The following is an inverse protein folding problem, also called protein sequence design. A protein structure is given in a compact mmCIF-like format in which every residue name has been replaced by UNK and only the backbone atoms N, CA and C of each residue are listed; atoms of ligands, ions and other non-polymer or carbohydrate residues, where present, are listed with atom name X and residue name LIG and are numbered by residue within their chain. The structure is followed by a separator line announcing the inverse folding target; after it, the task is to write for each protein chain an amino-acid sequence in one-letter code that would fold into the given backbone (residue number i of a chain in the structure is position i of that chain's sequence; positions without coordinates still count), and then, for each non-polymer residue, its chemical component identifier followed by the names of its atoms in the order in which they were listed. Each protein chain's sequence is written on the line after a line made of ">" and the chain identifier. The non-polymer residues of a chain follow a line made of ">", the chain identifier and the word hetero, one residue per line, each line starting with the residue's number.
data_IF_657822308343
#
_entry.id   IF_657822308343
#
_cell.length_a   1.000
_cell.length_b   1.000
_cell.length_c   1.000
_cell.angle_alpha   90.00
_cell.angle_beta   90.00
_cell.angle_gamma   90.00
#
_symmetry.space_group_name_H-M   'P 1'
#
loop_
_entity.id
_entity.type
_entity.pdbx_description
1 polymer ?
#
# COMPACT_ATOMS: atom_id res chain seq x y z
N UNK A 1 -0.94 10.90 -7.13
CA UNK A 1 -0.42 11.51 -6.50
C UNK A 1 -1.15 10.27 -5.08
N UNK A 2 -0.62 9.09 -4.10
CA UNK A 2 -0.85 8.76 -3.33
C UNK A 2 -0.20 8.74 -2.21
N UNK A 3 -0.94 9.38 -0.75
CA UNK A 3 -0.05 8.37 0.27
C UNK A 3 -0.93 7.40 1.34
N UNK A 4 0.44 6.86 1.35
CA UNK A 4 0.75 5.73 2.51
C UNK A 4 0.81 5.95 4.02
N UNK A 5 0.05 5.31 4.55
CA UNK A 5 -0.32 5.17 5.89
C UNK A 5 -0.24 4.37 6.76
N UNK A 6 -0.15 4.40 7.66
CA UNK A 6 0.29 2.87 8.51
C UNK A 6 0.67 1.63 8.42
N UNK A 7 1.74 2.11 7.13
CA UNK A 7 2.23 0.63 6.89
C UNK A 7 3.10 -0.17 8.13
N UNK A 8 2.36 -1.33 7.90
CA UNK A 8 2.90 -2.28 9.08
C UNK A 8 3.55 -3.76 7.86
N UNK A 9 4.05 -4.18 8.73
CA UNK A 9 4.70 -5.28 7.90
C UNK A 9 4.94 -6.57 8.78
N UNK A 10 4.64 -7.35 8.89
CA UNK A 10 4.33 -8.66 9.17
C UNK A 10 5.56 -9.75 8.61
N UNK A 11 5.66 -10.71 9.17
CA UNK A 11 6.34 -11.74 8.78
C UNK A 11 5.66 -12.59 7.48
N UNK A 12 4.43 -12.85 7.40
CA UNK A 12 3.48 -12.65 6.38
C UNK A 12 3.01 -12.01 5.38
N UNK A 13 2.70 -10.92 5.96
CA UNK A 13 1.89 -10.00 4.78
C UNK A 13 2.54 -8.34 5.54
N UNK A 14 2.12 -6.87 4.70
CA UNK A 14 2.24 -5.98 4.03
C UNK A 14 1.47 -5.43 4.27
N UNK A 15 0.42 -4.77 5.04
CA UNK A 15 -0.82 -3.85 4.53
C UNK A 15 -0.21 -1.99 4.97
N UNK A 16 -1.40 -1.19 3.91
CA UNK A 16 -1.36 -0.45 4.32
C UNK A 16 -2.32 0.67 4.15
N UNK A 17 -2.61 2.11 4.83
CA UNK A 17 -4.11 2.18 4.57
C UNK A 17 -3.34 3.42 2.98
N UNK A 18 -4.02 4.13 2.44
CA UNK A 18 -3.75 5.35 1.15
C UNK A 18 -4.75 6.05 0.66
N UNK A 19 -3.95 7.28 0.71
CA UNK A 19 -5.00 8.78 0.26
C UNK A 19 -5.28 8.82 -1.00
N UNK A 20 -5.72 8.42 -1.96
CA UNK A 20 -5.37 9.35 -3.42
C UNK A 20 -5.11 10.80 -2.90
N UNK A 21 -4.28 11.21 -3.49
CA UNK A 21 -4.27 12.90 -3.57
C UNK A 21 -4.23 13.41 -2.18
N UNK A 22 -3.95 12.59 -1.13
CA UNK A 22 -4.02 13.12 0.11
C UNK A 22 -5.65 13.35 0.56
N UNK A 23 -6.52 13.24 0.16
CA UNK A 23 -8.07 13.48 0.84
C UNK A 23 -8.82 11.97 0.42
N UNK A 24 -10.21 12.27 1.15
CA UNK A 24 -10.83 10.97 1.76
C UNK A 24 -11.27 10.91 -0.09
N UNK A 25 -11.66 9.68 -0.77
CA UNK A 25 -12.26 8.07 0.36
C UNK A 25 -10.49 7.68 0.29
N UNK A 26 -10.53 6.80 1.88
CA UNK A 26 -9.29 6.06 2.42
C UNK A 26 -9.82 4.64 1.71
N UNK A 27 -8.33 4.10 1.36
CA UNK A 27 -8.57 2.90 0.54
C UNK A 27 -7.64 2.07 1.64
N UNK A 28 -7.84 0.63 1.81
CA UNK A 28 -6.92 -0.22 2.20
C UNK A 28 -6.01 -1.33 1.14
N UNK A 29 -5.40 -1.92 1.51
CA UNK A 29 -4.80 -2.46 0.82
C UNK A 29 -3.36 -3.51 1.55
N UNK A 30 -3.49 -4.88 1.75
CA UNK A 30 -3.14 -5.63 2.39
C UNK A 30 -2.22 -6.98 0.84
N UNK A 31 -1.21 -7.44 1.60
CA UNK A 31 -0.41 -8.31 0.39
C UNK A 31 0.07 -9.46 0.99
N UNK A 32 -0.13 -10.68 0.72
CA UNK A 32 0.64 -11.40 1.36
C UNK A 32 1.80 -11.74 0.63
N UNK A 33 3.20 -11.52 1.27
CA UNK A 33 4.73 -11.47 0.93
C UNK A 33 4.59 -13.10 0.62
N UNK A 34 4.17 -14.23 0.71
CA UNK A 34 4.53 -15.57 0.68
C UNK A 34 4.50 -15.57 -1.25
N UNK A 35 2.97 -15.20 -1.55
CA UNK A 35 3.07 -15.34 -2.99
C UNK A 35 2.27 -14.07 -4.13
N UNK A 36 2.84 -12.98 -3.34
CA UNK A 36 2.59 -11.47 -3.51
C UNK A 36 0.95 -11.01 -4.07
N UNK A 37 -0.09 -12.22 -3.67
CA UNK A 37 -1.18 -12.04 -3.97
C UNK A 37 -1.61 -10.99 -3.15
N UNK A 38 -3.11 -10.08 -3.12
CA UNK A 38 -3.93 -9.34 -2.20
C UNK A 38 -4.97 -9.90 -1.50
N UNK A 39 -4.48 -10.08 -0.14
CA UNK A 39 -5.58 -10.46 0.66
C UNK A 39 -6.70 -9.58 1.24
N UNK A 40 -6.43 -8.74 1.03
CA UNK A 40 -7.62 -7.59 1.24
C UNK A 40 -7.45 -6.06 0.85
N UNK A 41 -8.70 -5.77 0.19
CA UNK A 41 -8.85 -4.45 -0.36
C UNK A 41 -10.18 -3.55 -0.41
N UNK A 42 -9.84 -2.73 0.15
CA UNK A 42 -10.72 -1.53 0.02
C UNK A 42 -10.77 -0.53 -1.13
N UNK A 43 -11.11 -0.43 -2.35
CA UNK A 43 -10.94 0.28 -2.86
C UNK A 43 -11.22 1.60 -3.11
N UNK A 44 -10.79 2.25 -2.79
CA UNK A 44 -10.85 4.21 -3.12
C UNK A 44 -10.97 4.84 -4.12
N UNK A 45 -10.11 4.45 -4.83
CA UNK A 45 -9.56 4.93 -6.11
C UNK A 45 -9.08 3.77 -7.04
N UNK A 46 -9.50 2.98 -8.22
CA UNK A 46 -8.92 2.26 -9.13
C UNK A 46 -7.82 2.67 -9.78
N UNK A 47 -7.67 4.12 -9.90
CA UNK A 47 -6.18 4.83 -10.38
C UNK A 47 -5.28 4.36 -9.42
N UNK A 48 -5.38 4.52 -7.83
CA UNK A 48 -4.57 4.43 -6.70
C UNK A 48 -4.07 2.77 -6.67
N UNK A 49 -5.16 2.11 -6.62
CA UNK A 49 -4.83 0.67 -6.17
C UNK A 49 -3.85 -0.18 -6.91
N UNK A 50 -2.98 0.13 -8.15
CA UNK A 50 -1.73 -0.37 -8.96
C UNK A 50 -0.76 0.01 -8.51
N UNK A 51 -0.56 1.43 -8.62
CA UNK A 51 0.55 2.21 -7.79
C UNK A 51 0.40 1.52 -6.24
N UNK A 52 -0.03 1.90 -5.63
CA UNK A 52 -0.24 1.21 -3.95
C UNK A 52 0.16 -0.21 -3.72
N UNK A 53 -0.32 -1.19 -5.28
CA UNK A 53 0.39 -2.49 -4.90
C UNK A 53 2.07 -2.48 -5.41
N UNK A 54 2.10 -2.10 -6.51
CA UNK A 54 3.44 -2.34 -6.61
C UNK A 54 4.24 -1.40 -5.65
N UNK A 55 4.07 -0.27 -4.77
CA UNK A 55 4.90 0.14 -3.61
C UNK A 55 4.95 -0.85 -2.54
N UNK A 56 3.77 -0.90 -2.38
CA UNK A 56 3.72 -2.39 -1.01
C UNK A 56 4.67 -3.09 -1.49
N UNK A 57 4.71 -4.14 -2.71
CA UNK A 57 5.73 -4.70 -2.70
C UNK A 57 6.89 -4.45 -2.47
N UNK A 58 7.75 -3.44 -3.34
CA UNK A 58 9.07 -2.84 -3.02
C UNK A 58 8.98 -2.71 -1.76
N UNK A 59 8.08 -1.78 -0.99
CA UNK A 59 8.16 -2.19 0.66
C UNK A 59 8.51 -3.40 1.23
N UNK A 60 7.88 -4.41 0.87
CA UNK A 60 7.91 -6.05 1.59
C UNK A 60 9.36 -6.47 1.41
N UNK A 61 10.31 -5.68 0.00
CA UNK A 61 11.12 -6.28 0.20
C UNK A 61 12.65 -5.36 1.29
N UNK A 62 12.11 -4.52 1.65
CA UNK A 62 12.85 -3.75 2.51
C UNK A 62 12.62 -4.31 3.79
N UNK A 63 14.20 -4.54 4.81
CA UNK A 63 13.80 -5.23 6.04
C UNK A 63 12.56 -3.99 6.94
N UNK A 64 12.88 -2.90 6.93
CA UNK A 64 12.69 -1.29 7.23
C UNK A 64 11.91 -0.58 6.58
N UNK A 65 10.71 -0.73 6.39
CA UNK A 65 9.48 0.00 5.75
C UNK A 65 8.95 1.37 6.80
N UNK A 66 8.97 2.57 5.88
CA UNK A 66 8.48 3.57 6.58
C UNK A 66 6.79 3.34 6.70
N UNK A 67 6.32 4.25 7.84
CA UNK A 67 5.27 4.15 8.95
C UNK A 67 4.52 4.83 7.75
N UNK A 68 5.34 6.06 7.04
CA UNK A 68 4.23 6.62 6.09
C UNK A 68 4.95 6.68 4.62
N UNK A 69 4.39 6.70 3.62
CA UNK A 69 5.01 6.83 2.56
C UNK A 69 4.29 8.21 1.19
N UNK A 70 5.10 8.94 0.96
CA UNK A 70 4.12 9.34 -0.18
C UNK A 70 4.87 9.22 -1.39
N UNK A 71 3.76 8.89 -2.31
CA UNK A 71 4.01 7.73 -3.70
C UNK A 71 3.65 8.41 -5.15
N UNK A 72 4.30 9.65 -5.90
CA UNK A 72 3.81 9.99 -6.99
C UNK A 72 3.79 9.35 -7.76
N UNK A 73 2.83 9.41 -8.87
CA UNK A 73 2.39 8.74 -9.92
C UNK A 73 2.63 9.32 -11.29
N UNK A 74 3.72 8.95 -11.74
CA UNK A 74 4.29 9.00 -13.28
C UNK A 74 3.97 7.55 -14.70
#
# INVERSE_FOLDING_TARGET
>A
MVILKNIKKTSDTISADYYPEGREPKGYMEINLKNGVVIGHNNASSFAAPHVRRELKRLSERDNPPTEKTVLWY
#
